data_IF_162125625198
#
_entry.id   IF_162125625198
#
_cell.length_a   1.000
_cell.length_b   1.000
_cell.length_c   1.000
_cell.angle_alpha   90.00
_cell.angle_beta   90.00
_cell.angle_gamma   90.00
#
_symmetry.space_group_name_H-M   'P 1'
#
loop_
_entity.id
_entity.type
_entity.pdbx_description
1 polymer ?
#
# COMPACT_ATOMS: atom_id res chain seq x y z
N UNK A 1 14.48 -7.14 44.50
CA UNK A 1 15.00 -7.63 43.04
C UNK A 1 15.55 -6.05 42.27
N UNK A 2 16.66 -6.67 41.70
CA UNK A 2 17.56 -6.05 40.91
C UNK A 2 17.42 -5.73 39.45
N UNK A 3 16.98 -4.14 39.57
CA UNK A 3 16.67 -3.45 38.16
C UNK A 3 17.24 -3.68 37.15
N UNK A 4 18.84 -4.28 37.30
CA UNK A 4 19.71 -4.02 36.43
C UNK A 4 19.80 -5.56 35.39
N UNK A 5 18.65 -6.24 35.22
CA UNK A 5 18.62 -7.51 34.51
C UNK A 5 17.48 -6.90 33.24
N UNK A 6 17.50 -5.93 33.08
CA UNK A 6 16.58 -5.35 31.69
C UNK A 6 17.53 -4.46 30.72
N UNK A 7 18.77 -4.96 30.15
CA UNK A 7 19.67 -4.89 29.52
C UNK A 7 18.84 -5.25 27.85
N UNK A 8 18.51 -4.42 27.23
CA UNK A 8 17.45 -4.47 25.94
C UNK A 8 18.04 -5.45 24.63
N UNK A 9 19.68 -5.39 24.99
CA UNK A 9 20.53 -6.02 23.89
C UNK A 9 21.73 -6.77 23.97
N UNK A 10 21.15 -7.70 24.52
CA UNK A 10 21.89 -9.00 25.26
C UNK A 10 21.78 -10.03 23.79
N UNK A 11 21.79 -10.19 22.47
CA UNK A 11 21.32 -10.80 21.43
C UNK A 11 22.50 -11.98 21.00
N UNK A 12 23.93 -12.03 21.24
CA UNK A 12 25.01 -12.66 20.91
C UNK A 12 25.43 -13.47 21.56
N UNK A 13 24.95 -14.30 23.18
CA UNK A 13 24.85 -15.60 23.68
C UNK A 13 25.43 -17.11 23.46
N UNK A 14 24.38 -16.96 22.32
CA UNK A 14 23.76 -18.58 21.77
C UNK A 14 24.83 -19.02 20.98
N UNK A 15 26.18 -18.61 21.13
CA UNK A 15 27.40 -19.48 20.21
C UNK A 15 28.07 -20.65 20.86
N UNK A 16 27.53 -20.52 22.68
CA UNK A 16 28.37 -21.37 23.61
C UNK A 16 27.44 -21.92 24.02
N UNK A 17 26.74 -23.49 23.69
CA UNK A 17 26.65 -24.58 24.55
C UNK A 17 24.75 -23.99 24.89
N UNK A 18 24.19 -25.36 24.42
CA UNK A 18 23.04 -25.76 25.66
C UNK A 18 21.74 -25.49 25.04
N UNK A 19 20.52 -25.83 24.49
CA UNK A 19 19.05 -26.16 24.02
C UNK A 19 18.47 -25.13 24.95
N UNK A 20 18.09 -23.71 23.90
CA UNK A 20 17.07 -23.27 24.27
C UNK A 20 16.42 -23.49 23.12
N UNK A 21 15.18 -24.02 23.04
CA UNK A 21 13.93 -24.45 22.34
C UNK A 21 13.65 -23.39 21.04
N UNK A 22 14.44 -23.41 19.92
CA UNK A 22 13.43 -22.66 18.87
C UNK A 22 12.68 -23.18 18.56
N UNK A 23 11.03 -22.36 18.61
CA UNK A 23 10.10 -22.11 18.04
C UNK A 23 9.76 -22.04 16.77
N UNK A 24 9.95 -23.03 15.62
CA UNK A 24 9.85 -22.26 14.64
C UNK A 24 8.33 -21.63 14.26
N UNK A 25 8.14 -20.88 13.30
CA UNK A 25 7.09 -20.10 12.57
C UNK A 25 6.53 -21.05 11.73
N UNK A 26 5.61 -21.95 12.21
CA UNK A 26 4.66 -22.45 10.86
C UNK A 26 3.69 -22.00 10.61
N UNK A 27 3.65 -21.82 9.49
CA UNK A 27 2.21 -21.50 7.94
C UNK A 27 1.16 -22.82 7.83
N UNK A 28 0.25 -22.45 8.66
CA UNK A 28 -0.49 -23.81 8.25
C UNK A 28 -1.65 -22.76 6.79
N UNK A 29 -1.99 -23.82 6.07
CA UNK A 29 -2.91 -23.26 5.66
C UNK A 29 -4.00 -24.16 5.56
N UNK A 30 -5.44 -23.96 5.68
CA UNK A 30 -6.37 -24.38 4.55
C UNK A 30 -8.10 -25.14 5.19
N UNK A 31 -8.75 -24.04 4.45
CA UNK A 31 -10.31 -23.89 3.96
C UNK A 31 -11.10 -24.24 5.19
N UNK A 32 -12.04 -23.35 5.19
CA UNK A 32 -13.49 -23.63 6.16
C UNK A 32 -14.62 -23.56 4.88
N UNK A 33 -15.51 -24.32 5.31
CA UNK A 33 -16.76 -24.44 3.98
C UNK A 33 -17.98 -23.88 4.21
N UNK A 34 -18.53 -23.76 3.51
CA UNK A 34 -19.63 -22.40 3.34
C UNK A 34 -20.77 -23.51 3.65
N UNK A 35 -22.07 -22.63 4.14
CA UNK A 35 -23.36 -23.21 4.56
C UNK A 35 -24.37 -22.77 4.06
N UNK A 36 -25.60 -22.69 2.86
CA UNK A 36 -26.28 -22.20 2.39
C UNK A 36 -27.76 -21.85 3.05
N UNK A 37 -28.24 -20.38 2.75
CA UNK A 37 -29.44 -19.82 2.62
C UNK A 37 -30.17 -19.03 1.70
N UNK A 38 -31.55 -20.21 0.77
CA UNK A 38 -32.03 -19.50 -0.29
C UNK A 38 -32.74 -18.03 0.47
N UNK A 39 -32.99 -17.06 -0.54
CA UNK A 39 -34.06 -16.37 -1.16
C UNK A 39 -33.79 -15.69 -2.11
N UNK A 40 -34.66 -15.90 -3.22
CA UNK A 40 -34.97 -14.68 -4.22
C UNK A 40 -34.19 -14.28 -5.62
N UNK A 41 -34.83 -14.59 -6.98
CA UNK A 41 -34.37 -14.25 -7.69
C UNK A 41 -33.88 -12.82 -8.37
N UNK A 42 -32.72 -12.14 -8.41
CA UNK A 42 -32.00 -11.73 -9.70
C UNK A 42 -30.98 -11.68 -9.78
N UNK A 43 -30.59 -12.71 -10.37
CA UNK A 43 -28.64 -13.44 -10.75
C UNK A 43 -28.06 -12.38 -11.18
N UNK A 44 -28.74 -11.27 -12.12
CA UNK A 44 -27.91 -10.27 -12.99
C UNK A 44 -27.91 -9.08 -12.10
N UNK A 45 -28.35 -8.81 -11.58
CA UNK A 45 -28.82 -7.50 -10.35
C UNK A 45 -27.92 -7.49 -9.27
N UNK A 46 -27.96 -8.48 -8.38
CA UNK A 46 -27.08 -8.95 -7.83
C UNK A 46 -25.37 -8.84 -8.20
N UNK A 47 -25.17 -9.89 -9.20
CA UNK A 47 -23.93 -9.61 -9.74
C UNK A 47 -23.76 -8.10 -10.33
N UNK A 48 -23.94 -7.57 -10.50
CA UNK A 48 -23.61 -6.07 -10.73
C UNK A 48 -23.19 -5.05 -9.75
N UNK A 49 -24.27 -5.14 -8.32
CA UNK A 49 -24.08 -4.81 -7.66
C UNK A 49 -22.87 -5.09 -6.56
N UNK A 50 -23.00 -6.59 -6.69
CA UNK A 50 -21.84 -7.29 -5.95
C UNK A 50 -20.23 -7.02 -6.88
N UNK A 51 -20.76 -6.75 -7.67
CA UNK A 51 -19.07 -5.98 -8.98
C UNK A 51 -19.35 -4.76 -7.99
N UNK A 52 -20.59 -3.60 -8.43
CA UNK A 52 -20.17 -2.29 -7.80
C UNK A 52 -19.54 -2.15 -6.58
N UNK A 53 -20.26 -2.92 -5.88
CA UNK A 53 -19.57 -3.50 -4.09
C UNK A 53 -18.05 -3.54 -4.15
N UNK A 54 -17.45 -4.44 -4.83
CA UNK A 54 -16.13 -5.27 -5.01
C UNK A 54 -14.94 -4.34 -5.55
N UNK A 55 -16.01 -3.00 -6.47
CA UNK A 55 -14.80 -2.12 -7.49
C UNK A 55 -14.62 -1.17 -6.72
N UNK A 56 -16.15 -0.41 -5.82
CA UNK A 56 -16.29 0.52 -4.90
C UNK A 56 -15.14 -0.08 -3.34
N UNK A 57 -15.36 -1.08 -3.54
CA UNK A 57 -13.89 -2.04 -1.80
C UNK A 57 -12.42 -2.16 -2.53
N UNK A 58 -12.48 -2.04 -4.00
CA UNK A 58 -11.34 -2.21 -5.11
C UNK A 58 -9.89 -1.09 -5.00
N UNK A 59 -11.35 0.13 -5.35
CA UNK A 59 -11.29 1.54 -5.54
C UNK A 59 -10.85 2.05 -4.00
N UNK A 60 -11.13 1.73 -2.58
CA UNK A 60 -11.17 2.16 -1.38
C UNK A 60 -9.63 1.37 -1.40
N UNK A 61 -9.61 0.23 -1.44
CA UNK A 61 -7.72 -0.55 -1.86
C UNK A 61 -6.70 0.38 -2.72
N UNK A 62 -7.43 0.89 -3.32
CA UNK A 62 -7.06 2.35 -4.65
C UNK A 62 -6.04 3.63 -3.95
N UNK A 63 -6.31 3.95 -2.64
CA UNK A 63 -5.59 5.13 -2.33
C UNK A 63 -6.91 6.08 -1.74
N UNK A 64 -8.40 5.75 -1.71
CA UNK A 64 -9.29 6.65 -1.47
C UNK A 64 -9.45 6.93 0.00
N UNK A 65 -10.07 7.92 0.68
CA UNK A 65 -10.75 7.79 2.60
C UNK A 65 -11.93 7.27 2.02
N UNK A 66 -11.96 6.25 3.26
CA UNK A 66 -13.22 5.15 3.62
C UNK A 66 -14.12 6.06 4.85
N UNK A 67 -15.49 5.94 3.42
CA UNK A 67 -16.75 6.20 4.59
C UNK A 67 -17.74 5.04 4.94
N UNK A 68 -17.10 3.98 5.51
CA UNK A 68 -17.20 2.90 5.96
C UNK A 68 -18.17 1.34 5.01
N UNK A 69 -17.11 0.57 5.13
CA UNK A 69 -17.46 -0.88 5.42
C UNK A 69 -15.99 -1.86 5.34
N UNK A 70 -16.09 -1.87 6.68
CA UNK A 70 -14.71 -3.14 6.97
C UNK A 70 -14.59 -4.76 6.72
N UNK A 71 -13.72 -5.18 6.31
CA UNK A 71 -12.99 -6.85 7.36
C UNK A 71 -12.40 -7.81 6.51
N UNK A 72 -12.74 -7.97 5.25
CA UNK A 72 -12.08 -8.60 4.54
C UNK A 72 -10.83 -8.26 3.55
N UNK A 73 -11.11 -6.90 2.90
CA UNK A 73 -10.01 -5.83 2.49
C UNK A 73 -9.20 -5.81 3.23
N UNK A 74 -9.53 -5.35 4.36
CA UNK A 74 -8.54 -5.14 5.17
C UNK A 74 -7.64 -5.90 6.53
N UNK A 75 -8.30 -7.48 5.93
CA UNK A 75 -7.02 -8.48 6.37
C UNK A 75 -6.07 -8.81 5.28
N UNK A 76 -6.15 -8.66 4.03
CA UNK A 76 -5.36 -8.72 2.88
C UNK A 76 -3.87 -7.59 2.86
N UNK A 77 -4.93 -6.20 2.99
CA UNK A 77 -3.99 -5.25 3.19
C UNK A 77 -3.13 -5.55 4.61
N UNK A 78 -3.61 -6.13 5.63
CA UNK A 78 -2.82 -6.17 6.70
C UNK A 78 -1.60 -7.05 6.64
N UNK A 79 -1.71 -8.19 5.25
CA UNK A 79 -0.61 -8.91 5.55
C UNK A 79 0.21 -8.87 3.81
N UNK A 80 -0.06 -7.72 3.17
CA UNK A 80 0.59 -7.37 1.93
C UNK A 80 1.32 -6.47 1.86
N UNK A 81 2.33 -6.50 1.44
CA UNK A 81 3.80 -5.29 1.14
C UNK A 81 3.06 -4.09 0.99
N UNK A 82 3.00 -2.83 1.29
CA UNK A 82 2.15 -1.55 1.43
C UNK A 82 3.17 -0.73 1.61
N UNK A 83 3.71 -0.15 0.30
CA UNK A 83 4.86 0.62 0.60
C UNK A 83 4.14 2.31 0.95
N UNK A 84 4.82 2.99 1.85
CA UNK A 84 4.23 3.89 2.72
C UNK A 84 4.24 5.37 1.17
N UNK A 85 3.54 6.10 1.99
CA UNK A 85 2.94 6.97 0.83
C UNK A 85 3.47 8.47 1.98
N UNK A 86 3.48 9.56 0.78
CA UNK A 86 3.47 10.71 1.31
C UNK A 86 2.79 11.93 -0.17
N UNK A 87 1.94 12.42 0.10
CA UNK A 87 1.65 12.87 -0.56
C UNK A 87 1.12 14.70 -0.49
N UNK A 88 1.92 15.50 -1.07
CA UNK A 88 1.88 17.22 -0.73
C UNK A 88 1.84 18.31 -2.47
N UNK A 89 1.64 19.26 -2.06
CA UNK A 89 1.84 20.27 -2.72
C UNK A 89 2.09 21.30 -2.75
N UNK A 90 2.30 22.36 -3.77
CA UNK A 90 2.74 23.63 -3.31
C UNK A 90 1.89 24.81 -4.15
N UNK A 91 2.50 25.61 -4.37
CA UNK A 91 1.67 26.58 -5.25
C UNK A 91 2.11 26.36 -6.85
N UNK A 92 3.13 25.67 -7.27
CA UNK A 92 3.10 25.26 -8.47
C UNK A 92 3.39 24.02 -8.67
N UNK A 93 3.49 23.23 -7.75
CA UNK A 93 3.74 21.72 -8.24
C UNK A 93 3.06 20.50 -7.45
N UNK A 94 2.54 19.91 -7.35
CA UNK A 94 2.41 18.49 -6.26
C UNK A 94 3.77 17.42 -6.52
N UNK A 95 3.97 16.79 -5.31
CA UNK A 95 4.78 15.51 -5.09
C UNK A 95 4.25 14.74 -4.39
N UNK A 96 5.11 13.46 -4.93
CA UNK A 96 4.24 11.98 -3.95
C UNK A 96 5.90 11.23 -3.91
N UNK A 97 5.63 11.06 -2.68
CA UNK A 97 6.96 10.17 -2.39
C UNK A 97 6.66 8.93 -1.69
N UNK A 98 6.96 7.63 -2.64
CA UNK A 98 6.60 5.94 -2.19
C UNK A 98 8.03 5.71 -2.10
N UNK A 99 7.80 5.03 -0.56
CA UNK A 99 8.78 4.28 0.23
C UNK A 99 9.11 2.90 -0.40
N UNK A 100 9.95 2.60 -1.42
CA UNK A 100 10.41 1.18 -2.22
C UNK A 100 11.87 0.49 -1.46
N UNK A 101 12.30 0.61 -0.64
CA UNK A 101 13.38 -0.05 -0.17
C UNK A 101 13.58 -1.35 -1.25
N UNK A 102 15.06 -1.62 -1.79
CA UNK A 102 15.19 -2.66 -1.84
C UNK A 102 14.37 -2.79 -3.97
N UNK A 103 13.99 -2.09 -4.15
CA UNK A 103 13.69 -2.01 -5.78
C UNK A 103 14.56 -1.44 -6.53
N UNK A 104 14.47 -1.41 -7.75
CA UNK A 104 15.16 -0.75 -8.72
C UNK A 104 14.19 -0.22 -9.76
N UNK A 105 14.50 0.63 -11.15
CA UNK A 105 13.61 1.26 -11.63
C UNK A 105 12.70 0.34 -12.79
N UNK A 106 13.04 -1.08 -12.46
CA UNK A 106 12.94 -2.09 -13.70
C UNK A 106 11.61 -2.82 -12.58
N UNK A 107 11.34 -3.06 -11.61
CA UNK A 107 10.75 -3.25 -10.40
C UNK A 107 9.26 -2.60 -10.42
N UNK A 108 9.34 -1.23 -11.11
CA UNK A 108 8.33 -0.33 -11.00
C UNK A 108 7.47 -0.12 -12.10
N UNK A 109 6.28 0.37 -11.97
CA UNK A 109 5.67 1.31 -13.36
C UNK A 109 4.78 2.47 -12.77
N UNK A 110 5.01 3.42 -13.20
CA UNK A 110 3.74 4.40 -13.11
C UNK A 110 3.06 4.96 -14.75
N UNK A 111 1.84 4.46 -14.31
CA UNK A 111 1.15 5.39 -15.33
C UNK A 111 -0.58 5.71 -15.12
N UNK A 112 -0.47 6.72 -15.90
CA UNK A 112 -1.47 7.49 -15.91
C UNK A 112 -2.60 7.16 -16.69
N UNK A 113 -3.87 7.51 -16.58
CA UNK A 113 -5.18 6.66 -17.07
C UNK A 113 -6.69 7.83 -16.66
N UNK A 114 -6.43 8.86 -17.39
CA UNK A 114 -7.29 10.02 -17.52
C UNK A 114 -6.53 11.02 -15.83
N UNK A 115 -7.60 11.48 -15.22
CA UNK A 115 -7.05 11.63 -13.88
C UNK A 115 -6.48 11.00 -12.87
N UNK A 116 -6.40 9.27 -13.41
CA UNK A 116 -6.19 8.47 -12.01
C UNK A 116 -4.21 8.26 -12.34
N UNK A 117 -3.42 8.48 -11.27
CA UNK A 117 -1.93 8.05 -11.38
C UNK A 117 -1.76 6.56 -10.64
N UNK A 118 -1.36 5.72 -11.37
CA UNK A 118 -1.35 4.38 -11.06
C UNK A 118 0.03 3.70 -10.48
N UNK A 119 0.36 3.22 -9.55
CA UNK A 119 2.02 2.85 -9.20
C UNK A 119 1.83 1.67 -9.10
N UNK A 120 2.71 0.30 -9.50
CA UNK A 120 2.83 -0.60 -9.22
C UNK A 120 4.42 -1.51 -8.81
N UNK A 121 3.97 -2.37 -8.45
CA UNK A 121 5.55 -2.95 -8.31
C UNK A 121 5.36 -4.40 -7.69
N UNK A 122 6.80 -5.13 -7.57
CA UNK A 122 6.88 -6.23 -6.77
C UNK A 122 7.90 -6.26 -5.94
N UNK A 123 7.88 -6.58 -4.60
CA UNK A 123 9.24 -6.79 -4.07
C UNK A 123 8.99 -8.33 -4.07
N UNK A 124 10.17 -8.29 -4.55
CA UNK A 124 10.48 -10.24 -4.05
C UNK A 124 11.41 -10.59 -3.06
N UNK A 125 10.97 -11.76 -2.31
CA UNK A 125 11.53 -12.29 -1.36
C UNK A 125 12.39 -13.73 -1.85
N UNK A 126 13.70 -12.86 -1.99
CA UNK A 126 15.76 -13.64 -2.27
C UNK A 126 15.50 -15.11 -1.78
N UNK A 127 15.80 -16.22 -3.05
CA UNK A 127 15.83 -17.01 -2.73
C UNK A 127 16.96 -17.30 -1.64
N UNK A 128 18.08 -16.90 -1.37
CA UNK A 128 18.55 -17.29 -0.25
C UNK A 128 18.39 -17.42 0.75
N UNK A 129 17.34 -16.90 1.18
CA UNK A 129 16.42 -16.47 2.24
C UNK A 129 15.30 -18.26 2.54
N UNK A 130 15.15 -18.55 1.65
CA UNK A 130 14.12 -19.70 2.01
C UNK A 130 15.58 -20.92 2.27
N UNK A 131 16.18 -20.64 2.59
CA UNK A 131 17.29 -22.29 3.22
C UNK A 131 17.73 -21.56 4.58
N UNK A 132 17.54 -20.56 4.87
CA UNK A 132 17.59 -19.86 6.04
C UNK A 132 17.04 -19.58 7.60
N UNK A 133 17.32 -20.22 8.61
CA UNK A 133 16.56 -19.85 9.96
C UNK A 133 16.52 -18.62 10.23
N UNK A 134 15.08 -18.19 10.30
CA UNK A 134 15.24 -16.75 10.56
C UNK A 134 14.59 -17.03 12.19
N UNK A 135 15.11 -15.77 12.93
CA UNK A 135 15.14 -15.46 14.48
C UNK A 135 13.57 -14.73 14.69
N UNK A 136 13.45 -14.04 13.60
CA UNK A 136 12.82 -12.76 13.16
C UNK A 136 12.11 -12.21 12.03
N UNK A 137 11.15 -12.06 11.35
CA UNK A 137 10.51 -11.54 9.71
C UNK A 137 9.50 -10.33 10.15
N UNK A 138 10.46 -9.41 9.85
CA UNK A 138 9.76 -8.33 9.83
C UNK A 138 9.34 -7.35 8.74
N UNK A 139 10.22 -7.79 7.42
CA UNK A 139 9.88 -7.13 6.17
C UNK A 139 9.13 -7.76 5.27
N UNK A 140 8.02 -7.14 4.58
CA UNK A 140 7.11 -7.64 3.82
C UNK A 140 7.50 -7.56 2.33
N UNK A 141 6.79 -8.47 1.72
CA UNK A 141 7.12 -8.94 0.45
C UNK A 141 5.80 -9.17 -0.61
N UNK A 142 5.68 -8.79 -1.60
CA UNK A 142 5.00 -9.59 -2.81
C UNK A 142 4.86 -7.61 -3.56
N UNK A 143 3.35 -8.23 -4.40
CA UNK A 143 3.07 -7.36 -5.31
C UNK A 143 2.29 -6.14 -4.70
N UNK A 144 2.62 -5.14 -4.96
CA UNK A 144 2.09 -3.61 -4.58
C UNK A 144 1.25 -3.00 -5.70
N UNK A 145 0.36 -2.27 -5.36
CA UNK A 145 -0.15 -1.04 -6.34
C UNK A 145 -0.96 0.38 -5.48
N UNK A 146 -0.82 1.21 -5.63
CA UNK A 146 -1.05 2.37 -5.26
C UNK A 146 -1.21 3.17 -6.36
N UNK A 147 -2.47 3.90 -6.10
CA UNK A 147 -3.83 4.67 -6.74
C UNK A 147 -4.22 6.07 -6.40
N UNK A 148 -3.74 7.18 -7.03
CA UNK A 148 -4.12 8.53 -6.87
C UNK A 148 -4.92 9.19 -7.23
N UNK A 149 -5.81 9.74 -7.25
CA UNK A 149 -6.76 10.80 -7.92
C UNK A 149 -5.73 11.94 -8.46
N UNK A 150 -5.92 12.30 -9.44
CA UNK A 150 -4.88 13.94 -9.86
C UNK A 150 -6.26 14.86 -9.90
N UNK A 151 -5.54 15.65 -8.59
CA UNK A 151 -6.05 17.28 -9.14
C UNK A 151 -6.31 17.26 -10.86
N UNK A 152 -7.35 18.52 -10.48
CA UNK A 152 -7.99 18.95 -12.15
C UNK A 152 -6.45 20.05 -12.89
N UNK A 153 -6.51 20.54 -12.16
CA UNK A 153 -4.94 21.31 -12.05
C UNK A 153 -3.47 20.48 -12.20
N UNK A 154 -3.64 19.45 -12.03
CA UNK A 154 -2.33 18.55 -12.26
C UNK A 154 -2.07 18.44 -13.70
N UNK A 155 -0.89 19.02 -13.85
CA UNK A 155 -0.62 18.61 -15.63
C UNK A 155 -0.12 17.04 -15.56
N UNK A 156 -1.10 16.01 -15.92
CA UNK A 156 -0.24 14.73 -15.88
C UNK A 156 0.60 14.20 -17.58
N UNK A 157 0.54 15.30 -18.15
CA UNK A 157 1.13 15.05 -19.33
C UNK A 157 2.82 15.35 -19.22
N UNK A 158 3.03 16.30 -18.05
CA UNK A 158 4.60 16.45 -17.50
C UNK A 158 4.75 15.92 -15.92
N UNK A 159 5.48 14.76 -15.90
CA UNK A 159 5.50 14.02 -14.58
C UNK A 159 6.55 13.15 -14.36
N UNK A 160 7.32 13.80 -13.86
CA UNK A 160 8.78 13.48 -13.46
C UNK A 160 8.74 12.25 -12.51
N UNK A 161 9.86 11.38 -12.33
CA UNK A 161 10.11 10.35 -11.78
C UNK A 161 11.45 9.99 -11.22
N UNK A 162 12.01 10.16 -9.97
CA UNK A 162 13.60 10.11 -9.41
C UNK A 162 13.37 8.32 -8.88
N UNK A 163 13.91 7.38 -8.64
CA UNK A 163 14.23 6.68 -7.39
C UNK A 163 15.48 6.53 -6.90
N UNK A 164 15.43 6.92 -5.60
CA UNK A 164 16.78 7.44 -5.02
C UNK A 164 16.96 7.04 -3.51
N UNK A 165 17.45 6.13 -3.43
CA UNK A 165 17.81 5.73 -1.60
C UNK A 165 16.35 5.27 -0.80
N UNK A 166 16.20 3.83 -2.27
CA UNK A 166 14.71 3.15 -2.13
C UNK A 166 13.24 4.15 -1.69
N UNK A 167 13.56 5.30 -1.93
CA UNK A 167 12.49 6.34 -2.62
C UNK A 167 12.06 6.47 -3.76
N UNK A 168 10.91 6.46 -4.15
CA UNK A 168 10.49 6.94 -5.89
C UNK A 168 9.57 8.55 -5.54
N UNK A 169 10.22 9.12 -6.19
CA UNK A 169 9.57 10.37 -6.13
C UNK A 169 9.23 11.19 -7.26
N UNK A 170 7.88 11.01 -6.86
CA UNK A 170 7.23 11.94 -8.64
C UNK A 170 6.73 13.26 -8.03
N UNK A 171 7.03 13.96 -9.41
CA UNK A 171 6.67 15.87 -9.31
C UNK A 171 6.27 15.73 -10.71
N UNK A 172 4.89 16.56 -10.41
CA UNK A 172 3.49 17.04 -11.16
C UNK A 172 3.49 18.56 -11.11
N UNK A 173 3.83 19.29 -12.49
CA UNK A 173 3.69 20.38 -12.56
C UNK A 173 1.99 20.87 -12.38
N UNK A 174 1.93 21.64 -12.00
CA UNK A 174 0.22 22.21 -11.87
C UNK A 174 0.44 23.43 -13.25
N UNK A 175 -0.98 23.30 -14.26
CA UNK A 175 -1.35 23.92 -15.00
C UNK A 175 -1.54 25.09 -14.60
N UNK A 176 -1.08 25.84 -15.49
CA UNK A 176 -1.29 27.49 -15.34
C UNK A 176 -2.45 27.63 -14.98
N UNK A 177 -3.22 27.87 -13.82
CA UNK A 177 -4.26 28.16 -13.80
C UNK A 177 -4.41 30.00 -13.71
N UNK A 178 -5.07 30.55 -14.88
CA UNK A 178 -5.63 31.68 -15.29
C UNK A 178 -6.18 32.31 -13.59
N UNK A 179 -5.25 32.87 -12.87
CA UNK A 179 -5.94 33.73 -11.67
C UNK A 179 -7.65 33.46 -11.65
N UNK A 180 -8.35 32.65 -11.10
CA UNK A 180 -9.96 32.42 -11.20
C UNK A 180 -9.78 34.09 -10.18
N UNK A 181 -10.10 35.31 -10.80
CA UNK A 181 -10.73 36.31 -9.92
C UNK A 181 -12.07 35.88 -8.90
N UNK A 182 -11.57 36.33 -8.02
CA UNK A 182 -12.55 36.49 -6.47
C UNK A 182 -13.34 37.36 -6.84
N UNK A 183 -14.49 37.36 -7.17
CA UNK A 183 -15.84 37.41 -7.34
C UNK A 183 -16.49 37.66 -5.76
N UNK A 184 -16.13 38.89 -5.19
CA UNK A 184 -16.84 39.32 -4.07
C UNK A 184 -18.41 39.25 -4.29
N UNK A 185 -19.03 38.27 -3.82
CA UNK A 185 -20.68 38.50 -3.90
C UNK A 185 -21.26 39.40 -3.08
N UNK A 186 -22.00 40.50 -3.25
CA UNK A 186 -22.70 41.61 -2.20
C UNK A 186 -23.89 40.73 -1.52
N UNK A 187 -23.73 40.56 -0.56
CA UNK A 187 -24.99 40.34 0.57
C UNK A 187 -26.12 41.29 0.37
N UNK A 188 -26.99 41.00 0.05
CA UNK A 188 -28.85 41.76 -0.27
C UNK A 188 -29.60 41.61 1.11
#
# INVERSE_FOLDING_TARGET
MNILQLNPWNWFKHEQGSEAAQIPVQKNTTEKNVATGNETFHPMMRLHREIDRLFDDVFSGFGFPNLGTNSLLDNVRAVAYQPQINVSGGNNNYEIELEVPGLTEKDLSVEVQGDILLIKGEKQESEETKDKQFYRVERRYGKFQRTLALPQDANADDITAELKNGVLKLAIARKSVEQRDIKKIAIH
#
